data_IF_576453844206
#
_entry.id   IF_576453844206
#
_cell.length_a   1.000
_cell.length_b   1.000
_cell.length_c   1.000
_cell.angle_alpha   90.00
_cell.angle_beta   90.00
_cell.angle_gamma   90.00
#
_symmetry.space_group_name_H-M   'P 1'
#
loop_
_entity.id
_entity.type
_entity.pdbx_description
1 polymer ?
#
# COMPACT_ATOMS: atom_id res chain seq x y z
N UNK A 1 22.14 6.32 5.12
CA UNK A 1 22.30 7.81 5.40
C UNK A 1 21.46 8.44 4.82
N UNK A 2 20.96 8.43 3.61
CA UNK A 2 20.08 9.34 3.07
C UNK A 2 18.24 9.34 4.19
N UNK A 3 17.82 8.48 4.02
CA UNK A 3 16.87 7.94 4.60
C UNK A 3 16.82 8.91 6.45
N UNK A 4 17.65 8.91 6.75
CA UNK A 4 17.79 9.58 8.30
C UNK A 4 17.83 11.07 7.88
N UNK A 5 18.46 11.60 6.95
CA UNK A 5 18.42 12.94 6.33
C UNK A 5 17.44 13.31 6.04
N UNK A 6 16.84 12.85 4.80
CA UNK A 6 14.91 12.97 4.89
C UNK A 6 14.34 12.92 6.13
N UNK A 7 14.46 12.23 7.36
CA UNK A 7 13.88 11.64 8.06
C UNK A 7 14.04 13.51 9.09
N UNK A 8 15.11 13.99 9.50
CA UNK A 8 15.45 15.11 9.90
C UNK A 8 14.96 16.53 9.59
N UNK A 9 14.87 16.19 8.09
CA UNK A 9 14.25 17.58 7.33
C UNK A 9 12.75 17.29 7.41
N UNK A 10 12.06 16.34 7.53
CA UNK A 10 10.44 16.35 7.72
C UNK A 10 10.24 16.52 9.17
N UNK A 11 10.87 16.08 10.09
CA UNK A 11 10.47 16.06 11.35
C UNK A 11 10.74 17.27 12.09
N UNK A 12 11.17 18.72 11.20
CA UNK A 12 11.16 19.74 11.74
C UNK A 12 9.80 20.06 12.33
N UNK A 13 9.45 19.99 11.01
CA UNK A 13 7.79 20.50 10.87
C UNK A 13 6.85 19.84 11.74
N UNK A 14 7.03 18.43 12.06
CA UNK A 14 6.16 17.75 12.78
C UNK A 14 6.38 17.38 14.07
N UNK A 15 7.51 18.26 14.69
CA UNK A 15 7.82 18.25 15.86
C UNK A 15 7.12 19.11 16.50
N UNK A 16 6.58 20.59 15.83
CA UNK A 16 6.09 21.94 16.33
C UNK A 16 4.43 21.70 16.66
N UNK A 17 3.99 20.35 15.85
CA UNK A 17 2.53 20.16 15.83
C UNK A 17 2.44 18.62 16.97
N UNK A 18 3.67 18.20 17.37
CA UNK A 18 3.45 17.14 17.97
C UNK A 18 2.75 15.36 17.55
N UNK A 19 3.42 15.93 15.65
CA UNK A 19 2.93 14.66 15.14
C UNK A 19 4.20 13.79 14.75
N UNK A 20 5.25 13.66 15.27
CA UNK A 20 6.21 12.79 14.79
C UNK A 20 5.70 11.23 14.69
N UNK A 21 5.57 10.57 13.93
CA UNK A 21 5.61 9.34 13.81
C UNK A 21 6.25 8.27 15.16
N UNK A 22 6.29 7.42 15.33
CA UNK A 22 7.30 6.60 16.44
C UNK A 22 7.79 5.79 16.19
N UNK A 23 7.53 5.46 14.25
CA UNK A 23 8.55 5.21 13.27
C UNK A 23 9.54 5.54 12.66
N UNK A 24 10.68 4.79 12.20
CA UNK A 24 11.56 5.57 11.31
C UNK A 24 10.65 6.04 9.95
N UNK A 25 11.80 7.35 9.18
CA UNK A 25 11.08 7.51 7.97
C UNK A 25 11.07 6.31 6.43
N UNK A 26 11.95 5.36 6.67
CA UNK A 26 12.41 4.13 5.99
C UNK A 26 11.13 3.31 6.50
N UNK A 27 11.03 2.96 7.55
CA UNK A 27 9.52 1.57 7.83
C UNK A 27 8.68 2.89 7.56
N UNK A 28 8.02 4.11 7.22
CA UNK A 28 7.24 4.63 7.05
C UNK A 28 6.94 3.90 5.40
N UNK A 29 8.30 4.42 4.73
CA UNK A 29 7.87 4.25 3.47
C UNK A 29 7.91 2.79 2.66
N UNK A 30 8.51 1.82 3.45
CA UNK A 30 8.14 0.50 3.60
C UNK A 30 6.52 -0.23 3.54
N UNK A 31 6.08 0.45 4.92
CA UNK A 31 5.06 0.11 4.95
C UNK A 31 3.65 0.82 5.19
N UNK A 32 3.99 1.51 3.86
CA UNK A 32 2.94 2.67 3.15
C UNK A 32 2.50 3.59 4.07
N UNK A 33 3.37 4.01 5.37
CA UNK A 33 2.52 4.68 6.11
C UNK A 33 3.19 6.16 6.24
N UNK A 34 3.21 7.03 4.91
CA UNK A 34 4.07 8.20 4.29
C UNK A 34 2.84 8.28 3.48
N UNK A 35 2.40 9.58 4.53
CA UNK A 35 1.24 10.01 3.49
C UNK A 35 1.80 11.73 3.36
N UNK A 36 0.97 12.50 1.96
CA UNK A 36 1.33 13.90 1.66
C UNK A 36 0.44 14.87 2.20
N UNK A 37 0.56 15.09 2.96
CA UNK A 37 -0.15 16.57 3.81
C UNK A 37 -0.36 17.13 2.84
N UNK A 38 -2.14 17.93 2.49
CA UNK A 38 -2.52 18.62 1.70
C UNK A 38 -1.83 19.87 1.92
N UNK A 39 -2.23 20.70 0.50
CA UNK A 39 -1.61 22.29 0.70
C UNK A 39 -2.13 22.61 1.74
N UNK A 40 -1.46 23.73 2.36
CA UNK A 40 -1.62 24.74 3.51
C UNK A 40 -1.94 23.28 4.85
N UNK A 41 -2.15 22.54 5.08
CA UNK A 41 -2.04 21.82 6.44
C UNK A 41 -1.65 22.27 7.07
N UNK A 42 -0.35 22.92 7.60
CA UNK A 42 0.54 23.23 8.07
C UNK A 42 -0.28 24.53 8.62
N UNK A 43 -0.44 25.01 7.64
CA UNK A 43 -0.69 26.76 8.12
C UNK A 43 -2.27 26.47 8.76
N UNK A 44 -2.89 25.71 8.55
CA UNK A 44 -4.20 25.62 9.03
C UNK A 44 -4.34 25.20 10.54
N UNK A 45 -2.71 24.34 11.25
CA UNK A 45 -2.46 23.82 12.30
C UNK A 45 -2.41 25.53 12.64
N UNK A 46 -1.56 25.67 12.57
CA UNK A 46 -1.05 26.99 12.96
C UNK A 46 -1.95 28.33 12.98
N UNK A 47 -3.22 28.35 12.33
CA UNK A 47 -4.46 29.36 12.19
C UNK A 47 -5.31 28.73 13.40
N UNK A 48 -5.03 27.47 13.70
CA UNK A 48 -6.06 26.93 14.31
C UNK A 48 -7.49 26.28 13.94
N UNK A 49 -7.65 26.25 12.72
CA UNK A 49 -8.48 25.44 11.93
C UNK A 49 -8.54 24.56 11.86
N UNK A 50 -7.64 23.78 12.12
CA UNK A 50 -7.37 22.35 12.10
C UNK A 50 -6.58 21.41 13.72
N UNK A 51 -7.02 20.75 14.53
CA UNK A 51 -6.49 20.86 15.94
C UNK A 51 -6.50 19.55 16.17
N UNK A 52 -5.34 18.86 16.34
CA UNK A 52 -4.78 17.18 16.18
C UNK A 52 -4.55 16.84 17.92
N UNK A 53 -5.11 15.89 17.96
CA UNK A 53 -5.71 16.13 19.17
C UNK A 53 -5.48 13.82 19.69
N UNK A 54 -4.24 13.40 20.01
CA UNK A 54 -3.99 12.00 20.38
C UNK A 54 -4.46 11.70 21.76
N UNK A 55 -5.54 10.61 21.43
CA UNK A 55 -6.31 9.64 22.30
C UNK A 55 -6.09 8.41 22.17
N UNK A 56 -5.90 7.57 23.09
CA UNK A 56 -6.61 5.93 23.34
C UNK A 56 -7.64 5.69 22.82
N UNK A 57 -8.94 6.62 23.41
CA UNK A 57 -10.60 6.37 23.45
C UNK A 57 -11.23 7.24 22.77
N UNK A 58 -12.17 7.44 22.65
CA UNK A 58 -13.19 8.68 23.02
C UNK A 58 -14.31 7.74 22.87
N UNK A 59 -15.58 9.04 23.64
CA UNK A 59 -16.81 8.10 23.49
C UNK A 59 -17.64 9.65 22.74
N UNK A 60 -19.10 9.30 22.21
CA UNK A 60 -19.65 10.21 21.68
C UNK A 60 -20.76 10.53 22.84
N UNK A 61 -21.39 11.65 22.66
CA UNK A 61 -22.16 12.29 23.04
C UNK A 61 -23.14 13.45 22.32
N UNK A 62 -24.74 13.94 22.95
CA UNK A 62 -25.54 14.34 21.68
C UNK A 62 -24.93 15.56 21.22
N UNK A 63 -23.81 16.41 21.73
CA UNK A 63 -22.94 17.89 21.72
C UNK A 63 -21.71 17.39 20.75
N UNK A 64 -21.20 16.32 20.66
CA UNK A 64 -20.09 15.93 20.30
C UNK A 64 -19.24 15.05 20.63
N UNK A 65 -18.04 14.69 20.51
CA UNK A 65 -17.16 14.01 20.84
C UNK A 65 -16.34 13.99 22.46
N UNK A 66 -16.56 13.40 23.39
CA UNK A 66 -15.49 12.99 24.51
C UNK A 66 -14.35 12.52 24.82
N UNK A 67 -13.09 13.21 24.40
CA UNK A 67 -11.38 12.34 24.48
C UNK A 67 -10.95 12.59 25.70
N UNK A 68 -10.97 10.92 25.80
CA UNK A 68 -9.87 10.51 26.89
C UNK A 68 -9.17 11.49 27.51
N UNK A 69 -8.76 11.83 28.85
CA UNK A 69 -7.67 12.39 29.64
C UNK A 69 -8.28 14.13 29.24
N UNK A 70 -9.54 14.67 28.21
CA UNK A 70 -9.88 15.76 28.40
C UNK A 70 -11.08 15.98 29.10
N UNK A 71 -11.42 17.25 30.34
CA UNK A 71 -12.53 17.86 30.37
C UNK A 71 -13.08 18.34 29.97
N UNK A 72 -12.78 18.92 28.40
CA UNK A 72 -13.23 19.09 27.27
C UNK A 72 -14.36 18.65 26.17
N UNK A 73 -15.52 18.87 26.06
CA UNK A 73 -16.43 18.22 25.32
C UNK A 73 -15.68 19.15 23.47
N UNK A 74 -15.51 18.09 22.68
CA UNK A 74 -15.32 18.35 21.43
C UNK A 74 -16.76 18.81 20.81
N UNK A 75 -17.10 19.89 20.83
CA UNK A 75 -18.42 19.88 20.10
C UNK A 75 -18.54 19.49 18.66
N UNK A 76 -18.93 19.33 17.99
CA UNK A 76 -19.23 18.40 16.64
C UNK A 76 -20.64 18.75 15.71
N UNK A 77 -20.78 19.21 14.82
CA UNK A 77 -21.64 18.80 13.76
C UNK A 77 -22.02 17.63 13.27
N UNK A 78 -20.58 17.26 12.35
CA UNK A 78 -20.41 15.94 11.75
C UNK A 78 -19.01 14.99 11.90
N UNK A 79 -19.29 14.16 12.25
CA UNK A 79 -18.26 13.12 12.77
C UNK A 79 -17.83 12.26 11.30
N UNK A 80 -16.16 12.24 11.17
CA UNK A 80 -16.18 11.78 9.99
C UNK A 80 -15.18 10.48 10.39
N UNK A 81 -15.59 9.07 10.14
CA UNK A 81 -14.75 7.81 10.25
C UNK A 81 -13.93 7.82 9.84
N UNK A 82 -12.63 8.18 9.72
CA UNK A 82 -11.15 7.59 9.03
C UNK A 82 -10.25 6.58 9.42
N UNK A 83 -11.31 5.22 9.93
CA UNK A 83 -10.77 4.60 10.76
C UNK A 83 -10.18 3.06 10.25
N UNK A 84 -10.53 2.66 8.64
CA UNK A 84 -10.23 2.05 7.85
C UNK A 84 -11.51 0.95 7.64
N UNK A 85 -11.41 -0.10 6.99
CA UNK A 85 -12.05 -1.09 6.35
C UNK A 85 -11.91 -2.84 7.13
N UNK A 86 -13.06 -3.14 7.42
CA UNK A 86 -12.85 -4.95 7.35
C UNK A 86 -12.88 -5.61 6.10
N UNK A 87 -11.85 -5.77 5.51
CA UNK A 87 -11.70 -5.58 4.24
C UNK A 87 -12.08 -7.59 4.48
N UNK A 88 -11.53 -8.30 5.20
CA UNK A 88 -11.70 -9.69 5.49
C UNK A 88 -12.86 -10.13 4.89
N UNK A 89 -13.53 -9.81 5.67
CA UNK A 89 -15.00 -9.96 5.80
C UNK A 89 -15.66 -9.75 4.37
N UNK A 90 -15.62 -8.71 3.55
CA UNK A 90 -16.13 -8.46 2.23
C UNK A 90 -15.46 -9.73 1.46
N UNK A 91 -14.11 -10.35 1.25
CA UNK A 91 -13.66 -11.06 0.20
C UNK A 91 -14.47 -12.45 0.50
N UNK A 92 -14.26 -12.70 2.16
CA UNK A 92 -15.02 -14.29 1.68
C UNK A 92 -16.27 -14.20 1.55
N UNK A 93 -17.08 -13.29 1.91
CA UNK A 93 -18.52 -12.83 1.54
C UNK A 93 -18.73 -12.91 -0.35
N UNK A 94 -17.63 -12.75 -1.05
CA UNK A 94 -17.89 -13.06 -2.40
C UNK A 94 -18.26 -14.52 -2.97
N UNK A 95 -17.80 -15.50 -1.80
CA UNK A 95 -17.82 -16.70 -2.40
C UNK A 95 -19.26 -17.18 -1.69
N UNK A 96 -20.35 -18.05 -2.33
CA UNK A 96 -21.31 -19.18 -1.57
C UNK A 96 -20.19 -20.22 -0.43
N UNK A 97 -19.49 -20.78 -0.99
CA UNK A 97 -18.54 -21.81 -1.08
C UNK A 97 -17.80 -21.87 0.18
N UNK A 98 -18.25 -22.08 1.13
CA UNK A 98 -17.38 -22.68 2.34
C UNK A 98 -15.92 -22.94 2.10
N UNK A 99 -15.66 -23.55 1.09
CA UNK A 99 -14.02 -23.92 0.99
C UNK A 99 -13.53 -23.13 0.67
N UNK A 100 -14.18 -22.32 -0.81
CA UNK A 100 -13.15 -20.79 -1.02
C UNK A 100 -13.36 -20.06 -0.25
N UNK A 101 -14.03 -19.95 0.91
CA UNK A 101 -14.33 -19.41 1.93
C UNK A 101 -13.10 -19.44 2.87
N UNK A 102 -12.52 -20.92 3.20
CA UNK A 102 -11.28 -21.08 3.66
C UNK A 102 -10.73 -21.49 2.91
N UNK A 103 -10.16 -20.96 1.53
CA UNK A 103 -8.84 -20.89 1.18
C UNK A 103 -8.36 -19.17 1.38
N UNK A 104 -9.60 -18.42 1.02
CA UNK A 104 -9.24 -17.14 1.22
C UNK A 104 -8.72 -16.68 2.41
N UNK A 105 -9.09 -17.25 3.91
CA UNK A 105 -9.31 -16.82 5.22
C UNK A 105 -7.27 -17.19 5.33
N UNK A 106 -6.24 -16.77 4.54
CA UNK A 106 -5.02 -16.87 5.04
C UNK A 106 -4.58 -17.41 5.64
N UNK A 107 -2.90 -17.47 6.32
CA UNK A 107 -2.57 -17.36 7.18
C UNK A 107 -2.73 -16.06 8.14
N UNK A 108 -2.57 -16.58 9.62
CA UNK A 108 -3.08 -15.35 10.67
C UNK A 108 -2.57 -14.35 10.47
N UNK A 109 -2.04 -13.32 9.28
CA UNK A 109 -1.28 -12.23 9.09
C UNK A 109 -1.81 -11.60 7.95
N UNK A 110 -2.46 -11.88 6.86
CA UNK A 110 -2.57 -11.54 5.30
C UNK A 110 -4.42 -11.95 5.41
N UNK A 111 -5.04 -10.77 4.86
CA UNK A 111 -6.22 -11.42 4.32
C UNK A 111 -6.23 -11.63 2.97
N UNK A 112 -5.67 -11.79 2.24
CA UNK A 112 -5.56 -12.13 0.56
C UNK A 112 -3.83 -12.09 0.40
N UNK A 113 -3.21 -13.63 0.72
CA UNK A 113 -2.03 -13.84 -0.19
C UNK A 113 -2.32 -14.22 -1.45
N UNK A 114 -1.89 -12.60 -2.61
CA UNK A 114 -1.91 -12.60 -3.99
C UNK A 114 -0.15 -12.93 -4.64
N UNK A 115 -0.17 -13.84 -5.73
CA UNK A 115 0.54 -13.67 -6.46
C UNK A 115 0.64 -12.38 -7.56
N UNK A 116 2.01 -11.89 -7.57
CA UNK A 116 1.90 -10.45 -8.28
C UNK A 116 1.08 -9.84 -7.71
N UNK A 117 0.63 -9.71 -6.27
CA UNK A 117 -1.11 -8.63 -5.82
C UNK A 117 -1.72 -8.98 -6.70
N UNK A 118 -2.20 -9.89 -7.46
CA UNK A 118 -3.15 -9.92 -8.25
C UNK A 118 -4.56 -11.57 -7.99
N UNK A 119 -3.05 -12.17 -8.50
CA UNK A 119 -3.96 -13.45 -8.50
C UNK A 119 -3.77 -14.57 -7.37
N UNK A 120 -4.99 -14.89 -7.34
CA UNK A 120 -4.83 -15.82 -5.80
C UNK A 120 -3.98 -17.27 -6.68
N UNK A 121 -2.77 -17.49 -5.80
CA UNK A 121 -2.11 -19.32 -6.06
C UNK A 121 -3.10 -20.43 -6.24
N UNK A 122 -4.12 -20.29 -5.07
CA UNK A 122 -4.83 -22.06 -5.02
C UNK A 122 -6.16 -21.80 -6.03
N UNK A 123 -6.50 -20.38 -6.68
CA UNK A 123 -7.58 -19.71 -7.58
C UNK A 123 -7.30 -18.98 -8.55
N UNK A 124 -6.42 -19.73 -9.44
CA UNK A 124 -5.72 -18.74 -10.81
C UNK A 124 -6.91 -17.79 -11.22
N UNK A 125 -8.42 -18.70 -11.31
CA UNK A 125 -9.50 -17.83 -11.86
C UNK A 125 -9.84 -16.73 -11.00
N UNK A 126 -9.29 -16.46 -10.11
CA UNK A 126 -9.85 -15.37 -9.39
C UNK A 126 -8.79 -14.29 -9.25
N UNK A 127 -8.73 -12.89 -9.82
CA UNK A 127 -7.80 -11.84 -9.77
C UNK A 127 -8.41 -10.64 -9.19
N UNK A 128 -7.81 -9.84 -8.37
CA UNK A 128 -7.78 -8.67 -7.64
C UNK A 128 -7.49 -7.61 -8.07
N UNK A 129 -7.72 -6.34 -8.80
CA UNK A 129 -6.61 -5.14 -9.03
C UNK A 129 -7.06 -3.99 -8.46
N UNK A 130 -6.02 -3.30 -7.79
CA UNK A 130 -6.12 -2.77 -7.23
C UNK A 130 -6.10 -3.18 -5.12
N UNK A 131 -5.77 -4.04 -5.30
CA UNK A 131 -5.79 -4.64 -3.80
C UNK A 131 -4.38 -3.94 -2.96
N UNK A 132 -2.84 -3.75 -3.75
CA UNK A 132 -2.06 -3.89 -3.05
C UNK A 132 -2.12 -2.23 -3.50
N UNK A 133 -1.11 -1.20 -2.49
CA UNK A 133 -0.96 -0.24 -2.09
C UNK A 133 0.27 0.32 -2.58
N UNK A 134 0.39 1.57 -3.56
CA UNK A 134 1.98 1.80 -3.67
C UNK A 134 1.73 3.78 -4.06
N UNK A 135 2.58 4.27 -4.12
CA UNK A 135 2.91 5.91 -4.47
C UNK A 135 2.15 6.18 -5.76
N UNK A 136 2.23 4.85 -6.83
CA UNK A 136 1.52 4.92 -7.95
C UNK A 136 0.69 4.10 -8.20
N UNK A 137 -0.48 4.34 -7.50
CA UNK A 137 -1.96 3.31 -7.39
C UNK A 137 -2.54 3.09 -8.80
N UNK A 138 -2.98 4.31 -8.99
CA UNK A 138 -3.48 4.01 -10.49
C UNK A 138 -2.83 3.37 -12.07
N UNK A 139 -1.26 3.99 -11.96
CA UNK A 139 -0.40 3.43 -12.74
C UNK A 139 0.01 2.20 -12.21
N UNK A 140 -0.04 1.21 -11.16
CA UNK A 140 0.46 0.43 -10.85
C UNK A 140 -0.75 -0.44 -10.95
N UNK A 141 -2.25 -0.33 -10.88
CA UNK A 141 -3.40 -0.60 -11.58
C UNK A 141 -3.35 -1.13 -12.82
N UNK A 142 -2.90 -0.31 -13.34
CA UNK A 142 -3.01 -0.01 -15.01
C UNK A 142 -2.01 -1.34 -15.42
N UNK A 143 -1.06 -1.01 -15.10
CA UNK A 143 -0.16 -2.53 -15.27
C UNK A 143 0.01 -3.17 -15.06
N UNK A 144 -0.91 -3.72 -13.81
CA UNK A 144 -1.34 -5.33 -13.84
C UNK A 144 -2.49 -5.37 -14.55
N UNK A 145 -3.88 -4.74 -14.66
CA UNK A 145 -4.91 -5.15 -15.66
C UNK A 145 -4.02 -5.22 -17.32
N UNK A 146 -2.77 -4.64 -17.70
CA UNK A 146 -2.18 -4.99 -18.82
C UNK A 146 -1.38 -6.40 -18.29
N UNK A 147 -0.77 -6.84 -17.92
CA UNK A 147 -0.27 -8.09 -17.05
C UNK A 147 -1.12 -9.03 -16.96
N UNK A 148 -2.25 -9.02 -16.54
CA UNK A 148 -3.65 -9.38 -16.29
C UNK A 148 -4.18 -10.03 -17.61
N UNK A 149 -4.33 -8.98 -18.98
CA UNK A 149 -4.84 -9.21 -19.86
C UNK A 149 -3.99 -9.88 -20.70
N UNK A 150 -2.91 -9.50 -21.22
CA UNK A 150 -1.81 -10.71 -20.92
C UNK A 150 -1.93 -12.45 -20.90
N UNK A 151 -1.60 -12.15 -19.60
CA UNK A 151 -1.95 -13.51 -19.43
C UNK A 151 -3.08 -14.30 -19.94
N UNK A 152 -4.05 -13.46 -20.14
CA UNK A 152 -5.40 -14.18 -20.43
C UNK A 152 -5.38 -14.57 -21.65
N UNK A 153 -4.57 -13.65 -23.05
CA UNK A 153 -4.77 -14.16 -23.96
C UNK A 153 -3.85 -14.78 -24.18
N UNK A 154 -2.57 -15.61 -23.24
CA UNK A 154 -2.01 -16.66 -23.32
C UNK A 154 -0.68 -16.42 -23.76
N UNK A 155 -0.30 -15.08 -23.64
CA UNK A 155 0.98 -14.51 -23.71
C UNK A 155 1.94 -14.98 -23.03
N UNK A 156 2.10 -15.52 -21.36
CA UNK A 156 2.88 -16.12 -21.26
C UNK A 156 1.72 -17.14 -19.96
N UNK A 157 3.07 -18.10 -18.86
CA UNK A 157 2.07 -19.16 -18.02
C UNK A 157 2.33 -18.69 -17.11
N UNK A 158 1.08 -18.74 -15.80
CA UNK A 158 1.46 -18.13 -14.62
C UNK A 158 2.76 -19.61 -14.09
N UNK A 159 3.42 -18.88 -13.14
CA UNK A 159 4.05 -20.49 -12.46
C UNK A 159 3.35 -22.03 -11.45
N UNK A 160 4.07 -22.80 -11.36
CA UNK A 160 3.24 -23.57 -10.60
C UNK A 160 2.67 -23.07 -9.18
N UNK A 161 1.82 -22.88 -8.60
CA UNK A 161 1.09 -23.35 -7.32
C UNK A 161 2.45 -22.90 -5.94
N UNK A 162 3.35 -24.39 -5.89
CA UNK A 162 4.39 -24.55 -4.83
C UNK A 162 5.41 -22.70 -5.55
N UNK A 163 5.55 -22.76 -6.58
CA UNK A 163 6.40 -21.27 -7.15
C UNK A 163 5.33 -20.07 -6.60
N UNK A 164 4.63 -19.65 -6.95
CA UNK A 164 3.64 -18.67 -6.79
C UNK A 164 3.03 -18.47 -4.92
N UNK A 165 2.99 -19.49 -4.54
CA UNK A 165 2.81 -19.35 -2.85
C UNK A 165 4.21 -18.73 -2.32
N UNK A 166 5.72 -19.78 -2.70
CA UNK A 166 7.09 -18.80 -2.17
C UNK A 166 7.03 -17.87 -2.64
N UNK A 167 6.64 -17.19 -4.03
CA UNK A 167 7.21 -15.62 -4.08
C UNK A 167 5.95 -14.90 -3.14
N UNK A 168 4.99 -15.41 -3.14
CA UNK A 168 4.35 -14.36 -1.58
C UNK A 168 4.92 -14.76 -0.26
N UNK A 169 5.33 -15.71 0.25
CA UNK A 169 6.20 -15.56 1.68
C UNK A 169 7.57 -15.06 1.39
N UNK A 170 7.98 -14.90 0.62
CA UNK A 170 9.01 -14.08 0.25
C UNK A 170 9.20 -12.59 0.57
N UNK A 171 7.90 -12.66 -0.52
CA UNK A 171 7.28 -11.17 0.10
C UNK A 171 7.15 -10.50 1.31
N UNK A 172 6.13 -11.02 2.08
CA UNK A 172 5.68 -11.61 3.42
C UNK A 172 7.12 -11.47 4.64
N UNK A 173 7.70 -12.25 4.11
CA UNK A 173 8.94 -11.90 4.91
C UNK A 173 9.75 -10.60 5.19
N UNK A 174 9.62 -10.80 3.65
CA UNK A 174 10.19 -9.05 3.89
C UNK A 174 9.56 -7.95 4.34
N UNK A 175 8.38 -7.79 3.94
CA UNK A 175 7.50 -6.81 4.34
C UNK A 175 7.70 -6.86 6.06
N UNK A 176 7.42 -8.07 6.70
CA UNK A 176 7.69 -8.53 8.17
C UNK A 176 8.53 -7.75 8.45
N UNK A 177 9.92 -8.26 7.94
CA UNK A 177 11.39 -7.64 8.36
C UNK A 177 11.66 -6.12 8.41
N UNK A 178 11.02 -5.28 7.92
CA UNK A 178 11.18 -3.89 7.44
C UNK A 178 10.41 -3.01 7.60
N UNK A 179 9.22 -3.46 8.04
CA UNK A 179 7.62 -2.98 8.58
C UNK A 179 7.09 -2.69 10.09
N UNK A 180 8.36 -2.93 11.07
CA UNK A 180 8.38 -2.57 12.42
C UNK A 180 6.45 -2.94 12.86
N UNK A 181 6.11 -3.86 13.23
CA UNK A 181 5.18 -4.65 13.75
C UNK A 181 3.58 -3.70 12.91
N UNK A 182 3.99 -2.97 12.02
CA UNK A 182 2.35 -2.35 11.43
C UNK A 182 2.88 -3.40 9.86
N UNK A 183 2.49 -4.11 9.58
CA UNK A 183 2.51 -5.31 8.61
C UNK A 183 1.50 -5.35 7.48
N UNK A 184 1.81 -3.83 6.53
CA UNK A 184 0.57 -4.05 5.40
C UNK A 184 1.19 -4.85 4.47
N UNK A 185 0.43 -5.94 4.45
CA UNK A 185 1.11 -7.00 3.39
C UNK A 185 1.03 -6.75 2.12
N UNK A 186 -0.16 -6.39 1.61
CA UNK A 186 0.09 -5.39 0.16
C UNK A 186 0.70 -3.81 -0.05
N UNK A 187 1.43 -3.66 0.90
CA UNK A 187 2.10 -2.23 0.36
C UNK A 187 3.61 -2.89 -0.39
N UNK A 188 3.50 -2.06 -1.59
CA UNK A 188 4.79 -1.75 -2.62
C UNK A 188 5.58 -1.02 -1.82
N UNK A 189 5.44 0.28 -1.84
CA UNK A 189 5.89 1.05 -1.07
C UNK A 189 7.17 1.33 -2.08
N UNK A 190 8.03 1.46 -1.22
CA UNK A 190 9.85 1.69 -1.95
C UNK A 190 9.98 0.74 -3.57
N UNK A 191 9.48 -0.79 -2.98
CA UNK A 191 9.88 -1.46 -4.28
C UNK A 191 8.95 -1.21 -5.44
N UNK A 192 8.54 -0.16 -5.40
CA UNK A 192 7.34 -0.07 -6.65
C UNK A 192 8.35 -0.51 -7.94
N UNK A 193 9.19 0.13 -8.46
CA UNK A 193 9.40 -0.12 -9.64
C UNK A 193 10.67 -1.74 -9.94
N UNK A 194 11.04 -2.11 -8.95
CA UNK A 194 11.28 -3.52 -8.73
C UNK A 194 9.99 -3.92 -8.85
N UNK A 195 9.12 -4.39 -8.61
CA UNK A 195 7.63 -4.90 -8.54
C UNK A 195 7.16 -4.86 -9.93
N UNK A 196 7.47 -3.52 -10.55
CA UNK A 196 7.24 -3.45 -11.93
C UNK A 196 7.10 -4.39 -12.95
N UNK A 197 9.39 -4.06 -12.49
CA UNK A 197 10.32 -4.79 -13.20
C UNK A 197 10.03 -6.42 -13.29
N UNK A 198 9.19 -7.19 -12.45
CA UNK A 198 8.48 -8.49 -12.15
C UNK A 198 7.74 -8.35 -13.72
N UNK A 199 6.35 -7.68 -13.17
CA UNK A 199 5.51 -7.75 -13.90
C UNK A 199 5.92 -7.71 -15.56
N UNK A 200 6.74 -6.48 -15.75
CA UNK A 200 7.62 -6.59 -17.27
C UNK A 200 8.36 -7.69 -17.70
N UNK A 201 9.25 -8.61 -16.94
CA UNK A 201 9.60 -9.98 -16.71
C UNK A 201 8.40 -10.85 -17.58
N UNK A 202 7.72 -11.37 -16.74
CA UNK A 202 6.38 -11.57 -16.53
C UNK A 202 5.84 -12.20 -18.23
N UNK A 203 5.75 -10.74 -18.35
CA UNK A 203 4.86 -10.46 -19.99
C UNK A 203 6.02 -10.66 -21.24
N UNK A 204 7.65 -11.19 -20.71
CA UNK A 204 8.48 -11.06 -21.54
C UNK A 204 8.96 -9.63 -22.10
N UNK A 205 8.51 -8.08 -21.58
CA UNK A 205 9.00 -6.92 -21.79
C UNK A 205 10.12 -6.82 -20.90
N UNK A 206 11.11 -6.10 -21.54
CA UNK A 206 12.50 -5.36 -21.39
C UNK A 206 11.72 -4.36 -19.76
N UNK A 207 11.89 -4.63 -18.57
CA UNK A 207 12.28 -3.84 -17.29
C UNK A 207 12.83 -2.73 -17.13
N UNK A 208 14.02 -2.70 -18.26
CA UNK A 208 15.15 -1.46 -18.35
C UNK A 208 14.36 -0.53 -19.44
N UNK A 209 13.54 0.82 -19.26
CA UNK A 209 13.09 1.19 -20.39
C UNK A 209 13.89 2.42 -20.23
N UNK A 210 14.61 2.71 -19.61
CA UNK A 210 15.48 4.68 -19.83
C UNK A 210 16.49 4.51 -20.91
N UNK A 211 16.32 5.13 -21.51
CA UNK A 211 17.63 5.79 -22.66
C UNK A 211 18.88 5.47 -22.31
N UNK A 212 19.77 4.52 -22.10
CA UNK A 212 21.31 4.22 -20.93
C UNK A 212 21.15 4.12 -20.42
N UNK A 213 22.56 3.65 -19.60
CA UNK A 213 22.57 3.22 -18.24
C UNK A 213 22.62 4.26 -17.19
N UNK A 214 22.89 5.76 -17.61
CA UNK A 214 23.02 6.51 -16.46
C UNK A 214 21.31 6.87 -16.27
N UNK A 215 21.08 7.69 -17.11
CA UNK A 215 19.38 7.74 -17.55
C UNK A 215 18.65 6.78 -16.68
N UNK A 216 18.62 5.51 -16.82
CA UNK A 216 18.66 3.73 -16.21
C UNK A 216 18.79 3.87 -14.44
N UNK A 217 19.93 4.89 -14.03
CA UNK A 217 20.30 5.01 -12.96
C UNK A 217 19.81 6.04 -12.18
N UNK A 218 19.43 7.09 -12.88
CA UNK A 218 19.49 8.56 -12.55
C UNK A 218 17.92 9.35 -12.57
N UNK A 219 17.34 8.50 -13.38
CA UNK A 219 16.29 9.01 -13.95
C UNK A 219 14.76 8.73 -13.50
N UNK A 220 13.83 9.41 -13.24
CA UNK A 220 12.97 8.80 -12.33
C UNK A 220 11.79 8.19 -12.95
N UNK A 221 11.70 6.91 -12.86
CA UNK A 221 10.03 6.19 -13.26
C UNK A 221 9.19 6.94 -13.06
N UNK A 222 8.74 6.91 -14.40
CA UNK A 222 7.34 7.60 -14.60
C UNK A 222 5.67 6.49 -15.35
N UNK A 223 5.09 7.22 -15.35
CA UNK A 223 3.69 6.12 -16.36
C UNK A 223 4.08 6.18 -17.76
N UNK A 224 4.92 7.28 -18.07
CA UNK A 224 5.44 7.29 -19.60
C UNK A 224 6.22 6.27 -20.05
N UNK A 225 6.87 5.80 -19.32
CA UNK A 225 7.97 4.45 -19.30
C UNK A 225 7.13 3.61 -19.35
N UNK A 226 6.43 3.35 -19.36
CA UNK A 226 5.15 1.66 -19.35
C UNK A 226 4.27 2.00 -20.67
N UNK A 227 4.21 3.06 -21.10
CA UNK A 227 2.95 3.06 -22.18
C UNK A 227 3.16 2.11 -23.62
N UNK A 228 4.50 2.08 -24.07
CA UNK A 228 4.34 0.60 -25.12
C UNK A 228 5.43 0.04 -24.77
N UNK A 229 4.83 -0.67 -23.58
CA UNK A 229 4.84 -2.31 -23.67
C UNK A 229 4.72 -3.24 -24.68
N UNK A 230 5.37 -3.63 -25.41
CA UNK A 230 5.48 -4.66 -26.41
C UNK A 230 5.49 -5.80 -25.68
N UNK A 231 4.65 -6.79 -25.35
CA UNK A 231 5.27 -8.26 -25.27
C UNK A 231 5.56 -8.91 -26.04
N UNK A 232 6.31 -9.86 -26.11
CA UNK A 232 7.33 -10.30 -27.11
C UNK A 232 6.47 -12.14 -27.55
#
# INVERSE_FOLDING_TARGET
>A
MFSKFAESYYSITMKKHDMVPDHSFFEGMVGCWVELAPKDHYKNLEEGSILVEKSKTFSFCKEGVLVEGKSTLVKSDIIIFGTGFNGDQNIKSMFTSKYFQSILSGSTSMTLSLYRDCVHPNIPQLAVIGYSESYANLHTSELRAKWLAHFMDGGFRLPSIKAMHRDVLEWEKFMKRYSHGGFHAFCIGLLNNWYKDNLCRDMGCNPRRKNGIFAELFEVYGPSDYIDLHPK
#
